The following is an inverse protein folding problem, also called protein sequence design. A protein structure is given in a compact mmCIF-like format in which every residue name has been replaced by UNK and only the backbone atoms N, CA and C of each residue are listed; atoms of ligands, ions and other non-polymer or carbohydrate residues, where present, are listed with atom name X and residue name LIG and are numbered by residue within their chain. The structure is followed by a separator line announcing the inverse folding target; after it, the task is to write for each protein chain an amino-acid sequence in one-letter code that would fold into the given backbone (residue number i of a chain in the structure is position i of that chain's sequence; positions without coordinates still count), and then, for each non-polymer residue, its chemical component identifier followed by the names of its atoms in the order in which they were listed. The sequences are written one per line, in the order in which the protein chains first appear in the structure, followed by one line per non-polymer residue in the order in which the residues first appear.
data_IF_289847958552
#
_entry.id   IF_289847958552
#
_cell.length_a   1.000
_cell.length_b   1.000
_cell.length_c   1.000
_cell.angle_alpha   90.00
_cell.angle_beta   90.00
_cell.angle_gamma   90.00
#
_symmetry.space_group_name_H-M   'P 1'
#
loop_
_entity.id
_entity.type
_entity.pdbx_description
1 polymer ?
#
# COMPACT_ATOMS: atom_id res chain seq x y z
N UNK A 1 3.16 45.00 35.12
CA UNK A 1 3.46 43.88 33.91
C UNK A 1 3.71 42.88 34.05
N UNK A 2 2.62 41.90 33.99
CA UNK A 2 3.39 40.39 34.04
C UNK A 2 3.28 39.54 32.60
N UNK A 3 4.28 39.43 31.92
CA UNK A 3 3.94 38.33 30.86
C UNK A 3 4.14 37.08 31.74
N UNK A 4 2.82 36.15 31.62
CA UNK A 4 2.94 35.15 31.76
C UNK A 4 3.63 33.97 30.73
N UNK A 5 4.44 33.36 30.18
CA UNK A 5 4.17 32.46 28.69
C UNK A 5 3.89 31.39 29.38
N UNK A 6 2.54 31.25 28.80
CA UNK A 6 2.07 29.47 28.81
C UNK A 6 2.37 28.69 27.53
N UNK A 7 3.16 28.44 26.86
CA UNK A 7 3.09 27.41 26.18
C UNK A 7 2.42 26.28 26.69
N UNK A 8 1.11 26.46 26.12
CA UNK A 8 0.24 25.43 26.31
C UNK A 8 -0.14 24.53 25.03
N UNK A 9 0.90 23.93 24.85
CA UNK A 9 1.00 22.48 23.62
C UNK A 9 -0.46 22.03 24.09
N UNK A 10 -1.72 22.75 23.10
CA UNK A 10 -3.20 21.80 23.21
C UNK A 10 -3.21 20.75 23.07
N UNK A 11 -2.70 19.79 22.81
CA UNK A 11 -2.84 18.63 21.84
C UNK A 11 -4.55 19.13 21.51
N UNK A 12 -5.22 18.66 20.15
CA UNK A 12 -5.80 19.23 19.82
C UNK A 12 -7.15 18.31 20.65
N UNK A 13 -7.97 18.68 20.49
CA UNK A 13 -9.60 17.80 20.96
C UNK A 13 -9.22 16.26 20.04
N UNK A 14 -9.53 14.92 20.44
CA UNK A 14 -9.80 13.98 19.54
C UNK A 14 -10.87 14.15 18.29
N UNK A 15 -11.45 14.85 18.40
CA UNK A 15 -12.85 15.34 17.35
C UNK A 15 -11.69 15.82 16.53
N UNK A 16 -10.89 17.06 16.59
CA UNK A 16 -10.29 17.78 15.92
C UNK A 16 -9.18 16.98 15.24
N UNK A 17 -8.49 15.73 15.78
CA UNK A 17 -7.49 15.05 15.09
C UNK A 17 -8.32 14.35 13.77
N UNK A 18 -9.18 13.83 14.14
CA UNK A 18 -10.44 13.21 13.76
C UNK A 18 -10.67 14.00 11.53
N UNK A 19 -10.94 15.03 12.66
CA UNK A 19 -11.03 16.04 11.26
C UNK A 19 -10.52 16.36 10.09
N UNK A 20 -9.09 16.38 10.82
CA UNK A 20 -7.78 16.88 10.14
C UNK A 20 -7.36 15.54 9.39
N UNK A 21 -7.86 14.35 10.10
CA UNK A 21 -6.93 13.11 9.63
C UNK A 21 -8.16 13.02 8.39
N UNK A 22 -9.19 13.24 8.62
CA UNK A 22 -10.30 12.85 7.42
C UNK A 22 -10.76 13.89 6.33
N UNK A 23 -9.70 14.96 6.93
CA UNK A 23 -9.69 15.98 5.53
C UNK A 23 -9.16 15.63 4.37
N UNK A 24 -9.74 16.77 2.96
CA UNK A 24 -9.68 16.46 1.16
C UNK A 24 -8.02 16.46 1.08
N UNK A 25 -7.73 18.13 1.13
CA UNK A 25 -6.47 17.86 1.82
C UNK A 25 -5.58 17.29 1.73
N UNK A 26 -5.82 16.55 3.04
CA UNK A 26 -4.76 16.01 2.99
C UNK A 26 -4.59 14.15 2.39
N UNK A 27 -6.26 14.18 1.93
CA UNK A 27 -6.31 12.79 1.12
C UNK A 27 -5.64 13.27 -0.50
N UNK A 28 -5.60 14.41 -0.86
CA UNK A 28 -5.10 14.55 -2.44
C UNK A 28 -4.09 14.32 -1.82
N UNK A 29 -3.21 15.10 -0.87
CA UNK A 29 -1.85 15.30 -1.14
C UNK A 29 -0.65 13.89 -0.79
N UNK A 30 -1.79 12.96 0.11
CA UNK A 30 -1.10 11.26 -0.37
C UNK A 30 -1.55 10.83 -0.95
N UNK A 31 -2.49 10.86 -1.98
CA UNK A 31 -2.95 10.56 -3.27
C UNK A 31 -1.44 10.67 -5.00
N UNK A 32 -1.76 11.48 -4.59
CA UNK A 32 -0.82 12.65 -5.17
C UNK A 32 0.62 12.21 -4.99
N UNK A 33 1.44 12.01 -4.00
CA UNK A 33 2.38 11.63 -3.51
C UNK A 33 2.83 9.90 -3.78
N UNK A 34 1.43 9.20 -3.38
CA UNK A 34 1.93 7.76 -3.52
C UNK A 34 1.67 7.49 -4.83
N UNK A 35 1.20 8.15 -5.66
CA UNK A 35 0.62 8.11 -6.91
C UNK A 35 2.21 8.42 -7.93
N UNK A 36 2.91 9.54 -7.74
CA UNK A 36 4.35 9.78 -7.82
C UNK A 36 5.09 8.62 -7.93
N UNK A 37 4.80 7.96 -6.10
CA UNK A 37 6.08 6.79 -6.20
C UNK A 37 5.45 5.75 -6.73
N UNK A 38 4.45 5.49 -6.62
CA UNK A 38 4.57 4.31 -7.83
C UNK A 38 4.62 4.43 -8.79
N UNK A 39 4.53 5.39 -9.70
CA UNK A 39 5.00 5.62 -11.02
C UNK A 39 6.34 5.63 -11.61
N UNK A 40 7.13 6.49 -10.13
CA UNK A 40 8.34 6.01 -10.19
C UNK A 40 9.11 4.94 -10.28
N UNK A 41 8.41 3.64 -9.24
CA UNK A 41 8.23 2.53 -8.94
C UNK A 41 8.30 1.96 -9.79
N UNK A 42 7.15 1.78 -10.73
CA UNK A 42 7.18 1.21 -12.51
C UNK A 42 8.46 1.47 -13.32
N UNK A 43 8.86 3.07 -13.28
CA UNK A 43 10.25 3.07 -14.05
C UNK A 43 11.58 2.37 -13.91
N UNK A 44 11.48 1.78 -12.36
CA UNK A 44 12.53 1.04 -11.89
C UNK A 44 12.57 -0.16 -11.98
N UNK A 45 11.29 -0.72 -12.09
CA UNK A 45 11.26 -1.93 -12.43
C UNK A 45 11.09 -1.98 -13.87
N UNK A 46 10.65 -1.19 -14.90
CA UNK A 46 10.82 -1.62 -16.21
C UNK A 46 12.21 -1.51 -16.61
N UNK A 47 13.19 -0.67 -15.58
CA UNK A 47 14.95 -0.40 -15.81
C UNK A 47 15.83 -1.62 -15.23
N UNK A 48 15.42 -1.84 -14.23
CA UNK A 48 16.50 -3.42 -13.36
C UNK A 48 15.66 -4.37 -13.26
N UNK A 49 14.60 -3.95 -12.36
CA UNK A 49 13.76 -5.86 -12.19
C UNK A 49 12.89 -5.33 -10.95
N UNK A 50 11.48 -6.25 -11.20
CA UNK A 50 10.17 -6.25 -10.08
C UNK A 50 11.17 -6.50 -8.82
N UNK A 51 12.22 -7.28 -8.40
CA UNK A 51 12.43 -7.50 -7.32
C UNK A 51 13.30 -6.63 -6.82
N UNK A 52 13.98 -5.55 -7.20
CA UNK A 52 15.07 -4.44 -6.87
C UNK A 52 13.67 -3.13 -6.69
N UNK A 53 12.34 -3.06 -7.52
CA UNK A 53 11.74 -1.88 -6.88
C UNK A 53 10.61 -2.21 -5.80
N UNK A 54 10.46 -3.62 -5.52
CA UNK A 54 9.95 -4.09 -4.42
C UNK A 54 10.67 -3.43 -3.00
N UNK A 55 12.10 -4.38 -2.75
CA UNK A 55 12.99 -4.27 -1.60
C UNK A 55 13.05 -2.63 -1.52
N UNK A 56 13.28 -1.59 -2.24
CA UNK A 56 13.23 -0.24 -2.32
C UNK A 56 12.31 0.29 -1.88
N UNK A 57 11.24 0.24 -2.70
CA UNK A 57 10.17 1.26 -2.98
C UNK A 57 8.68 0.64 -2.26
N UNK A 58 8.33 -0.83 -2.66
CA UNK A 58 7.08 -0.90 -1.75
C UNK A 58 7.97 -2.18 -0.45
N UNK A 59 8.81 -2.32 -0.46
CA UNK A 59 9.56 -2.82 0.89
C UNK A 59 9.28 -1.63 2.55
N UNK A 60 10.06 -0.78 1.85
CA UNK A 60 10.31 -0.03 2.47
C UNK A 60 9.01 0.37 3.53
N UNK A 61 9.75 0.95 5.09
CA UNK A 61 8.93 1.27 5.81
C UNK A 61 8.51 2.62 5.71
N UNK A 62 8.79 3.48 5.20
CA UNK A 62 8.42 5.14 4.88
C UNK A 62 7.35 4.35 3.92
N UNK A 63 7.19 3.84 2.83
CA UNK A 63 6.41 3.64 1.96
C UNK A 63 4.66 3.00 2.77
N UNK A 64 5.37 2.15 3.19
CA UNK A 64 4.26 1.84 4.52
C UNK A 64 3.57 2.38 5.47
N UNK A 65 4.40 3.66 5.72
CA UNK A 65 3.62 4.38 6.70
C UNK A 65 2.77 5.51 5.59
N UNK A 66 3.03 5.76 4.19
CA UNK A 66 2.36 6.30 3.46
C UNK A 66 1.10 5.69 3.29
N UNK A 67 1.26 4.42 3.24
CA UNK A 67 -0.14 3.63 3.32
C UNK A 67 -1.23 3.92 3.78
N UNK A 68 -0.49 3.65 5.35
CA UNK A 68 -1.16 3.49 6.56
C UNK A 68 -1.90 4.71 6.90
N UNK A 69 -1.21 6.10 6.55
CA UNK A 69 -1.71 7.21 6.63
C UNK A 69 -3.04 7.34 5.77
N UNK A 70 -3.22 6.81 4.55
CA UNK A 70 -4.10 7.01 3.73
C UNK A 70 -5.21 5.99 4.30
N UNK A 71 -4.71 5.28 4.48
CA UNK A 71 -5.93 3.90 5.06
C UNK A 71 -6.44 4.81 6.38
N UNK A 72 -6.22 5.27 7.50
CA UNK A 72 -6.14 6.26 8.38
C UNK A 72 -7.44 7.21 7.96
N UNK A 73 -6.84 7.93 7.15
CA UNK A 73 -7.27 9.55 6.35
C UNK A 73 -8.93 9.19 5.62
N UNK A 74 -8.86 7.57 4.69
CA UNK A 74 -10.33 7.12 4.49
C UNK A 74 -11.01 7.02 5.62
N UNK A 75 -10.72 6.55 6.26
CA UNK A 75 -11.40 5.88 7.76
C UNK A 75 -11.99 7.01 8.28
N UNK A 76 -11.05 7.62 8.56
CA UNK A 76 -11.72 9.30 9.31
C UNK A 76 -12.64 9.95 8.35
N UNK A 77 -11.94 10.02 7.23
CA UNK A 77 -13.50 10.79 5.93
C UNK A 77 -14.71 9.91 6.28
N UNK A 78 -14.60 8.60 6.03
CA UNK A 78 -15.91 7.73 5.93
C UNK A 78 -16.72 7.76 7.32
N UNK A 79 -15.84 7.82 8.14
CA UNK A 79 -16.59 8.28 9.93
C UNK A 79 -16.88 9.64 9.75
N UNK A 80 -16.73 10.78 9.57
CA UNK A 80 -16.95 11.85 9.70
C UNK A 80 -18.38 12.33 9.11
N UNK A 81 -19.19 11.68 8.18
CA UNK A 81 -20.06 11.52 7.39
C UNK A 81 -20.79 10.69 8.08
N UNK A 82 -20.84 9.93 9.70
CA UNK A 82 -21.76 9.44 9.75
C UNK A 82 -22.99 9.89 10.01
N UNK A 83 -24.20 10.08 10.00
CA UNK A 83 -24.59 8.40 9.93
C UNK A 83 -25.17 8.60 8.36
N UNK A 84 -25.03 7.36 7.58
CA UNK A 84 -24.96 7.17 6.06
C UNK A 84 -26.32 7.07 5.93
N UNK A 85 -27.16 7.83 4.75
CA UNK A 85 -28.34 7.62 4.03
C UNK A 85 -28.12 6.79 2.57
N UNK A 86 -29.01 7.09 2.02
CA UNK A 86 -29.21 5.83 0.58
C UNK A 86 -28.11 6.94 -0.55
N UNK A 87 -28.31 8.43 -0.03
CA UNK A 87 -27.23 8.56 -1.23
C UNK A 87 -25.72 8.87 -1.43
N UNK A 88 -25.35 8.48 -0.18
CA UNK A 88 -23.84 8.16 -0.13
C UNK A 88 -23.40 6.98 0.11
N UNK A 89 -24.37 6.21 -0.73
CA UNK A 89 -24.24 4.78 -1.16
C UNK A 89 -22.66 4.38 -1.76
N UNK A 90 -22.59 5.27 -3.04
CA UNK A 90 -21.35 5.21 -3.74
C UNK A 90 -19.80 5.43 -2.96
N UNK A 91 -20.19 6.82 -1.62
CA UNK A 91 -19.01 7.37 -0.87
C UNK A 91 -18.90 5.85 -0.48
N UNK A 92 -19.66 5.64 0.62
CA UNK A 92 -19.31 4.25 1.54
C UNK A 92 -18.75 3.15 1.12
N UNK A 93 -19.15 2.48 -0.35
CA UNK A 93 -18.80 1.55 -1.05
C UNK A 93 -17.64 1.98 -1.36
N UNK A 94 -17.12 3.02 -2.43
CA UNK A 94 -15.86 3.33 -2.69
C UNK A 94 -14.56 3.15 -1.15
N UNK A 95 -14.66 3.75 -0.03
CA UNK A 95 -14.10 3.88 0.68
C UNK A 95 -14.08 2.68 1.17
N UNK A 96 -14.66 1.88 1.46
CA UNK A 96 -14.79 0.12 1.77
C UNK A 96 -14.10 -0.24 1.33
N UNK A 97 -14.40 -0.38 -0.09
CA UNK A 97 -13.69 -0.94 -1.64
C UNK A 97 -12.40 -0.62 -1.27
N UNK A 98 -11.62 0.61 -1.19
CA UNK A 98 -10.04 0.53 -1.29
C UNK A 98 -9.99 0.24 0.21
N UNK A 99 -10.49 0.36 1.38
CA UNK A 99 -10.07 0.01 2.95
C UNK A 99 -9.58 -1.88 2.91
N UNK A 100 -10.95 -2.01 2.38
CA UNK A 100 -10.36 -3.97 1.90
C UNK A 100 -9.57 -3.67 0.81
N UNK A 101 -9.06 -3.13 -0.09
CA UNK A 101 -8.34 -3.56 -0.96
C UNK A 101 -6.85 -3.60 -0.40
N UNK A 102 -6.75 -2.36 0.72
CA UNK A 102 -5.22 -2.06 1.37
C UNK A 102 -5.18 -3.15 2.41
N UNK A 103 -6.28 -3.59 3.09
CA UNK A 103 -6.34 -4.81 4.42
C UNK A 103 -5.86 -6.40 3.72
N UNK A 104 -6.02 -6.03 2.01
CA UNK A 104 -6.25 -7.65 1.15
C UNK A 104 -4.59 -7.27 0.88
N UNK A 105 -4.17 -6.35 0.75
CA UNK A 105 -2.50 -6.21 0.20
C UNK A 105 -1.46 -6.61 1.50
N UNK A 106 -2.11 -5.95 2.49
CA UNK A 106 -1.27 -5.93 3.77
C UNK A 106 -1.32 -7.91 4.23
N UNK A 107 -2.15 -8.33 4.00
CA UNK A 107 -2.33 -9.78 4.16
C UNK A 107 -1.48 -10.77 3.36
N UNK A 108 -1.68 -10.41 1.54
CA UNK A 108 -0.74 -10.69 0.45
C UNK A 108 0.22 -10.67 1.11
N UNK A 109 0.53 -9.41 1.40
CA UNK A 109 2.36 -9.60 1.77
C UNK A 109 3.22 -10.04 3.02
N UNK A 110 1.73 -9.79 3.98
CA UNK A 110 2.19 -10.96 5.32
C UNK A 110 2.29 -12.64 4.85
N UNK A 111 1.67 -13.19 3.93
CA UNK A 111 1.29 -14.58 3.67
C UNK A 111 1.54 -14.65 2.75
N UNK A 112 1.62 -14.14 1.70
CA UNK A 112 1.75 -14.36 -0.12
C UNK A 112 3.09 -14.66 -0.20
N UNK A 113 3.39 -15.59 -1.20
CA UNK A 113 4.58 -16.12 -1.91
C UNK A 113 4.66 -15.13 -3.19
N UNK A 114 5.70 -14.98 -3.81
CA UNK A 114 5.94 -14.47 -5.17
C UNK A 114 6.78 -15.22 -5.84
N UNK A 115 7.14 -15.35 -7.35
CA UNK A 115 7.27 -16.32 -8.06
C UNK A 115 7.41 -15.52 -9.34
N UNK A 116 8.81 -15.66 -10.15
CA UNK A 116 9.33 -14.99 -11.65
C UNK A 116 9.56 -15.91 -12.15
N UNK A 117 8.93 -15.73 -13.82
CA UNK A 117 9.61 -16.77 -15.05
C UNK A 117 10.00 -15.62 -15.94
N UNK A 118 11.30 -16.14 -16.13
CA UNK A 118 12.00 -15.82 -17.18
C UNK A 118 11.77 -16.14 -18.52
N UNK A 119 10.98 -14.95 -19.67
CA UNK A 119 10.78 -15.58 -21.17
C UNK A 119 11.40 -14.88 -22.13
N UNK A 120 12.09 -16.22 -23.01
CA UNK A 120 12.83 -15.55 -23.68
C UNK A 120 12.29 -15.22 -25.10
N UNK A 121 12.43 -14.67 -26.16
CA UNK A 121 11.37 -14.68 -27.02
C UNK A 121 11.88 -15.57 -28.31
N UNK A 122 13.30 -16.24 -27.92
CA UNK A 122 13.65 -17.20 -28.97
C UNK A 122 13.51 -18.53 -28.12
N UNK A 123 13.32 -18.74 -27.12
CA UNK A 123 13.70 -19.95 -26.41
C UNK A 123 12.30 -20.90 -26.03
N UNK A 124 12.36 -21.90 -25.83
CA UNK A 124 11.10 -23.18 -25.49
C UNK A 124 11.02 -22.55 -24.34
N UNK A 125 9.66 -22.41 -23.75
CA UNK A 125 8.43 -21.90 -22.80
C UNK A 125 9.38 -23.11 -21.22
N UNK A 126 9.73 -21.62 -20.38
CA UNK A 126 10.44 -22.33 -18.81
C UNK A 126 9.54 -22.83 -18.35
N UNK A 127 9.17 -24.54 -17.53
CA UNK A 127 8.66 -25.06 -17.33
C UNK A 127 8.97 -24.32 -15.38
N UNK A 128 10.15 -23.86 -15.57
CA UNK A 128 10.35 -23.67 -13.91
C UNK A 128 9.78 -22.04 -13.52
N UNK A 129 9.14 -22.54 -12.02
CA UNK A 129 8.92 -20.98 -11.50
C UNK A 129 9.64 -20.59 -10.49
N UNK A 130 10.94 -19.65 -10.35
CA UNK A 130 11.54 -19.21 -9.31
C UNK A 130 10.95 -18.31 -8.07
N UNK A 131 11.02 -19.41 -7.49
CA UNK A 131 10.07 -18.79 -5.79
C UNK A 131 11.63 -17.91 -5.25
N UNK A 132 11.02 -16.99 -4.10
CA UNK A 132 12.03 -15.85 -3.63
C UNK A 132 12.29 -17.19 -1.97
N UNK A 133 11.73 -18.70 -1.95
CA UNK A 133 12.13 -19.42 -1.20
C UNK A 133 12.41 -20.75 -1.57
N UNK A 134 13.29 -21.02 -0.55
CA UNK A 134 13.90 -22.55 -1.27
C UNK A 134 12.99 -23.69 -0.72
N UNK A 135 13.07 -23.93 -2.34
CA UNK A 135 12.22 -25.02 -3.12
C UNK A 135 12.97 -26.51 -2.69
N UNK A 136 12.68 -27.69 -2.29
CA UNK A 136 12.82 -29.21 -2.91
C UNK A 136 12.55 -29.55 -4.20
N UNK A 137 12.62 -29.56 -5.05
CA UNK A 137 12.98 -30.02 -6.56
C UNK A 137 13.21 -31.68 -6.71
N UNK A 138 12.38 -32.67 -6.85
CA UNK A 138 12.43 -33.95 -6.74
C UNK A 138 12.75 -34.01 -8.33
N UNK A 139 13.93 -34.62 -9.44
CA UNK A 139 13.72 -35.01 -10.31
C UNK A 139 13.83 -36.43 -10.71
N UNK A 140 13.22 -37.29 -11.51
CA UNK A 140 12.85 -38.76 -11.68
C UNK A 140 14.39 -38.86 -12.59
N UNK A 141 14.94 -39.85 -11.71
CA UNK A 141 16.24 -40.44 -12.89
C UNK A 141 15.82 -41.05 -14.13
N UNK A 142 14.59 -41.77 -14.21
CA UNK A 142 14.50 -42.11 -15.59
C UNK A 142 13.16 -41.59 -16.51
N UNK A 143 13.33 -40.07 -16.31
CA UNK A 143 12.77 -39.18 -17.42
C UNK A 143 13.38 -38.14 -17.83
N UNK A 144 14.63 -37.37 -16.32
CA UNK A 144 15.11 -36.40 -16.13
C UNK A 144 14.25 -35.28 -16.60
N UNK A 145 12.99 -35.54 -15.75
CA UNK A 145 12.42 -34.09 -14.81
C UNK A 145 11.78 -34.59 -13.69
#
# INVERSE_FOLDING_TARGET
MRKEPRLFFRLPPLSSLIYALGSLDLAILLLITLTGVCAAATFLESGFNARVARAYVYGSPWFNLWLLLLCLNLICSAATRWPWKRHHAGFVITHAGIITLLGGALLGRARGFEGSIDLFQNAPASQQVLLDRPRLTVESPATGQ
#
